data_IF_598463709242
#
_entry.id   IF_598463709242
#
_cell.length_a   1.000
_cell.length_b   1.000
_cell.length_c   1.000
_cell.angle_alpha   90.00
_cell.angle_beta   90.00
_cell.angle_gamma   90.00
#
_symmetry.space_group_name_H-M   'P 1'
#
loop_
_entity.id
_entity.type
_entity.pdbx_description
1 polymer ?
#
# COMPACT_ATOMS: atom_id res chain seq x y z
N UNK A 1 -22.76 -25.94 -1.29
CA UNK A 1 -21.80 -25.40 -2.40
C UNK A 1 -22.10 -24.27 -2.84
N UNK A 2 -21.21 -23.57 -2.11
CA UNK A 2 -22.29 -21.42 -2.57
C UNK A 2 -21.83 -21.65 -4.40
N UNK A 3 -23.05 -21.09 -5.35
CA UNK A 3 -22.59 -21.61 -6.29
C UNK A 3 -21.72 -20.75 -7.46
N UNK A 4 -20.62 -21.43 -8.23
CA UNK A 4 -19.65 -20.76 -9.00
C UNK A 4 -19.87 -19.65 -9.61
N UNK A 5 -19.26 -18.72 -8.54
CA UNK A 5 -19.07 -17.31 -8.76
C UNK A 5 -18.11 -17.10 -9.94
N UNK A 6 -19.05 -16.77 -11.23
CA UNK A 6 -17.79 -16.50 -12.83
C UNK A 6 -17.37 -15.46 -12.06
N UNK A 7 -16.14 -15.10 -12.93
CA UNK A 7 -15.13 -14.19 -12.78
C UNK A 7 -16.05 -12.91 -14.10
N UNK A 8 -16.89 -11.83 -13.58
CA UNK A 8 -17.30 -10.81 -14.05
C UNK A 8 -16.18 -10.31 -15.55
N UNK A 9 -16.76 -10.43 -16.43
CA UNK A 9 -15.91 -9.65 -17.75
C UNK A 9 -15.45 -8.30 -17.61
N UNK A 10 -14.33 -8.09 -18.15
CA UNK A 10 -13.18 -7.11 -17.82
C UNK A 10 -14.43 -6.12 -18.23
N UNK A 11 -15.01 -6.06 -19.47
CA UNK A 11 -15.98 -5.21 -20.20
C UNK A 11 -17.20 -4.82 -19.55
N UNK A 12 -17.68 -5.89 -18.76
CA UNK A 12 -18.53 -5.36 -17.97
C UNK A 12 -18.45 -4.98 -16.71
N UNK A 13 -17.37 -4.81 -16.05
CA UNK A 13 -16.62 -3.79 -15.17
C UNK A 13 -15.74 -2.87 -14.97
N UNK A 14 -15.91 -2.55 -16.26
CA UNK A 14 -15.00 -0.90 -17.23
C UNK A 14 -16.18 0.15 -15.94
N UNK A 15 -17.65 0.10 -17.31
CA UNK A 15 -18.19 1.39 -16.76
C UNK A 15 -18.94 1.27 -14.82
N UNK A 16 -18.82 0.47 -14.61
CA UNK A 16 -19.27 0.31 -12.52
C UNK A 16 -17.95 0.55 -12.52
N UNK A 17 -16.74 0.80 -12.67
CA UNK A 17 -15.14 1.08 -11.85
C UNK A 17 -15.36 2.67 -12.19
N UNK A 18 -15.51 2.96 -13.86
CA UNK A 18 -14.94 4.06 -13.95
C UNK A 18 -15.95 5.14 -13.54
N UNK A 19 -16.97 5.11 -13.38
CA UNK A 19 -18.02 5.66 -12.40
C UNK A 19 -17.76 6.09 -10.96
N UNK A 20 -17.61 4.48 -10.36
CA UNK A 20 -17.27 4.67 -8.86
C UNK A 20 -16.09 5.34 -8.94
N UNK A 21 -14.32 5.68 -9.47
CA UNK A 21 -13.90 6.25 -9.84
C UNK A 21 -14.37 7.98 -9.83
N UNK A 22 -14.76 7.90 -10.96
CA UNK A 22 -14.85 9.62 -10.93
C UNK A 22 -15.48 10.24 -9.87
N UNK A 23 -16.81 9.28 -9.36
CA UNK A 23 -17.85 10.37 -8.47
C UNK A 23 -17.46 10.03 -7.35
N UNK A 24 -16.18 9.37 -6.87
CA UNK A 24 -15.77 9.38 -5.43
C UNK A 24 -15.60 10.38 -4.75
N UNK A 25 -15.82 10.69 -3.26
CA UNK A 25 -15.35 11.66 -2.63
C UNK A 25 -13.80 11.33 -2.21
N UNK A 26 -13.14 11.89 -3.05
CA UNK A 26 -11.78 11.64 -2.35
C UNK A 26 -11.04 12.93 -1.91
N UNK A 27 -11.78 13.93 -0.97
CA UNK A 27 -11.18 14.93 -0.74
C UNK A 27 -11.57 14.70 1.00
N UNK A 28 -12.69 14.22 1.35
CA UNK A 28 -13.16 13.65 2.70
C UNK A 28 -12.54 12.39 3.21
N UNK A 29 -12.42 11.63 2.11
CA UNK A 29 -11.96 10.05 2.33
C UNK A 29 -10.09 10.32 2.67
N UNK A 30 -9.52 11.00 1.98
CA UNK A 30 -8.02 11.28 2.36
C UNK A 30 -7.86 11.61 3.69
N UNK A 31 -8.53 12.38 4.50
CA UNK A 31 -8.57 12.99 5.46
C UNK A 31 -9.00 11.58 6.49
N UNK A 32 -9.21 10.51 6.49
CA UNK A 32 -9.25 9.32 7.20
C UNK A 32 -8.44 8.43 6.73
N UNK A 33 -7.71 8.64 5.38
CA UNK A 33 -6.13 7.81 4.95
C UNK A 33 -5.07 7.92 5.45
N UNK A 34 -4.26 7.25 5.75
CA UNK A 34 -2.96 6.92 5.69
C UNK A 34 -2.32 7.96 5.00
N UNK A 35 -2.40 8.22 3.67
CA UNK A 35 -1.75 9.14 2.99
C UNK A 35 -1.84 10.84 3.41
N UNK A 36 -2.84 10.87 4.25
CA UNK A 36 -2.91 12.18 5.03
C UNK A 36 -1.41 12.81 5.42
N UNK A 37 -0.62 11.81 6.05
CA UNK A 37 0.83 12.16 6.89
C UNK A 37 1.50 12.21 5.85
N UNK A 38 1.94 11.70 4.60
CA UNK A 38 2.89 12.23 4.02
C UNK A 38 2.37 13.69 3.28
N UNK A 39 0.85 14.00 2.78
CA UNK A 39 0.51 14.81 2.07
C UNK A 39 1.02 16.43 3.11
N UNK A 40 0.93 15.99 4.54
CA UNK A 40 1.53 17.56 5.16
C UNK A 40 2.96 17.89 4.82
N UNK A 41 4.09 17.15 3.94
CA UNK A 41 5.09 17.46 3.75
C UNK A 41 5.16 18.04 2.42
N UNK A 42 5.99 19.38 1.56
CA UNK A 42 6.05 20.15 0.74
C UNK A 42 7.17 19.41 0.25
N UNK A 43 8.19 19.18 0.79
CA UNK A 43 9.72 18.81 0.18
C UNK A 43 9.26 17.31 0.10
N UNK A 44 10.24 17.08 -1.26
CA UNK A 44 9.47 15.79 -1.58
C UNK A 44 10.21 14.58 -0.71
N UNK A 45 12.05 14.94 -0.42
CA UNK A 45 12.32 13.87 0.38
C UNK A 45 11.68 13.68 1.83
N UNK A 46 11.09 14.87 2.53
CA UNK A 46 10.49 14.38 3.34
C UNK A 46 8.91 13.82 3.02
N UNK A 47 8.53 13.91 2.09
CA UNK A 47 7.29 13.29 1.65
C UNK A 47 7.55 11.73 1.37
N UNK A 48 8.96 11.45 0.90
CA UNK A 48 8.98 9.98 0.60
C UNK A 48 9.44 8.97 1.55
N UNK A 49 9.93 9.61 2.74
CA UNK A 49 10.68 9.22 3.79
C UNK A 49 9.13 8.56 4.74
N UNK A 50 8.59 10.28 5.29
CA UNK A 50 7.20 9.79 5.62
C UNK A 50 6.33 8.77 4.90
N UNK A 51 6.17 8.73 3.60
CA UNK A 51 5.37 7.77 2.70
C UNK A 51 5.51 6.59 3.09
N UNK A 52 7.03 6.15 3.22
CA UNK A 52 7.48 4.69 3.39
C UNK A 52 7.08 4.20 4.71
N UNK A 53 7.18 5.47 5.75
CA UNK A 53 7.03 5.21 7.08
C UNK A 53 5.67 4.45 7.08
N UNK A 54 5.11 5.79 6.77
CA UNK A 54 3.43 5.39 7.32
C UNK A 54 2.76 4.16 6.27
N UNK A 55 3.41 3.69 5.36
CA UNK A 55 3.20 2.31 4.45
C UNK A 55 3.80 1.06 5.66
N UNK A 56 4.89 1.09 5.91
CA UNK A 56 5.06 0.11 6.78
C UNK A 56 4.54 0.22 8.25
N UNK A 57 3.93 1.03 8.57
CA UNK A 57 2.92 0.84 9.71
C UNK A 57 1.81 0.57 9.74
N UNK A 58 1.24 0.72 8.22
CA UNK A 58 -0.33 0.71 8.04
C UNK A 58 -0.82 -1.06 8.30
N UNK A 59 -0.39 -1.51 9.56
CA UNK A 59 -0.63 -3.19 9.74
C UNK A 59 -2.19 -2.68 10.11
N UNK A 60 -3.42 -1.90 10.19
CA UNK A 60 -4.68 -2.22 10.37
C UNK A 60 -5.46 -0.82 10.24
N UNK A 61 -6.32 -0.34 11.07
CA UNK A 61 -6.91 0.55 10.95
C UNK A 61 -6.10 2.12 11.10
N UNK A 62 -6.29 3.32 10.47
CA UNK A 62 -5.72 3.99 10.07
C UNK A 62 -5.79 5.34 11.85
N UNK A 63 -7.27 4.95 12.17
CA UNK A 63 -7.04 5.56 13.76
C UNK A 63 -5.70 4.83 14.92
N UNK A 64 -6.02 3.53 14.80
CA UNK A 64 -5.07 2.80 15.50
C UNK A 64 -3.60 3.00 15.79
N UNK A 65 -3.22 3.63 14.43
CA UNK A 65 -1.46 3.86 14.39
C UNK A 65 -1.26 4.91 14.30
N UNK A 66 -2.28 5.99 14.25
CA UNK A 66 -2.26 7.62 13.77
C UNK A 66 -1.67 8.18 14.86
N UNK A 67 -1.73 7.91 16.16
CA UNK A 67 -0.88 8.51 17.92
C UNK A 67 0.57 7.83 17.35
N UNK A 68 0.61 6.86 16.94
CA UNK A 68 2.38 6.33 17.46
C UNK A 68 3.12 6.72 16.12
N UNK A 69 2.27 7.05 14.61
CA UNK A 69 3.33 7.60 13.70
C UNK A 69 3.24 9.04 14.29
N UNK A 70 2.21 9.45 14.57
CA UNK A 70 2.35 11.11 14.79
C UNK A 70 3.55 11.27 15.73
N UNK A 71 3.44 10.13 16.55
CA UNK A 71 4.49 10.35 17.86
C UNK A 71 6.47 10.57 17.11
N UNK A 72 6.07 9.27 16.20
CA UNK A 72 7.79 9.65 15.64
C UNK A 72 7.83 10.60 14.85
N UNK A 73 7.22 10.95 14.09
CA UNK A 73 7.18 12.54 13.13
C UNK A 73 7.26 13.47 13.74
N UNK A 74 7.12 13.71 15.25
CA UNK A 74 6.94 14.92 16.07
C UNK A 74 8.35 14.74 16.39
N UNK A 75 8.61 13.59 16.83
CA UNK A 75 10.55 13.58 16.67
C UNK A 75 11.60 14.10 15.71
N UNK A 76 10.82 13.67 14.49
CA UNK A 76 11.37 13.69 13.03
C UNK A 76 11.62 15.09 12.96
N UNK A 77 10.86 15.95 13.17
CA UNK A 77 10.51 17.19 12.95
C UNK A 77 11.76 18.30 13.18
N UNK A 78 11.94 19.19 12.07
CA UNK A 78 10.83 19.98 11.37
C UNK A 78 10.87 19.20 9.80
N UNK A 79 11.63 17.88 9.78
CA UNK A 79 12.57 17.37 8.41
C UNK A 79 12.55 16.24 8.32
N UNK A 80 11.79 15.64 8.47
CA UNK A 80 12.20 14.11 8.47
C UNK A 80 13.46 13.19 7.81
N UNK A 81 13.10 13.49 6.45
CA UNK A 81 14.81 13.65 5.49
C UNK A 81 15.98 14.10 5.93
N UNK A 82 15.67 15.35 6.78
CA UNK A 82 17.17 15.78 7.29
C UNK A 82 17.94 14.72 8.51
N UNK A 83 16.57 14.88 9.39
CA UNK A 83 16.46 13.85 10.88
C UNK A 83 17.32 12.36 10.05
N UNK A 84 16.67 11.50 9.16
CA UNK A 84 17.52 10.40 8.72
C UNK A 84 18.98 10.68 8.12
N UNK A 85 19.20 11.47 7.33
CA UNK A 85 20.35 11.41 6.92
C UNK A 85 21.38 12.23 7.78
N UNK A 86 20.91 12.31 8.90
CA UNK A 86 21.69 12.87 9.84
C UNK A 86 21.76 12.05 11.36
N UNK A 87 20.93 10.65 11.12
CA UNK A 87 20.77 10.35 12.48
C UNK A 87 21.82 9.03 12.85
N UNK A 88 21.90 9.52 14.03
CA UNK A 88 23.33 8.77 14.62
C UNK A 88 22.66 8.03 16.25
N UNK A 89 23.06 7.00 15.71
CA UNK A 89 22.31 5.69 16.58
C UNK A 89 22.84 6.15 18.38
N UNK A 90 23.72 6.72 18.41
CA UNK A 90 23.77 6.97 19.67
C UNK A 90 23.26 8.25 20.06
N UNK A 91 23.15 9.12 19.69
CA UNK A 91 22.58 10.14 19.74
C UNK A 91 20.96 10.09 20.04
N UNK A 92 20.41 9.94 19.03
CA UNK A 92 18.86 9.52 18.65
C UNK A 92 18.71 8.97 18.34
N UNK A 93 19.01 7.17 19.08
CA UNK A 93 18.15 6.45 19.14
C UNK A 93 16.67 6.47 20.36
N UNK A 94 17.07 7.13 21.37
CA UNK A 94 16.91 7.39 22.48
C UNK A 94 15.44 8.15 22.21
N UNK A 95 15.49 8.76 20.91
CA UNK A 95 14.06 9.82 20.25
C UNK A 95 13.02 8.71 20.65
N UNK A 96 13.46 7.36 20.02
CA UNK A 96 12.13 6.24 20.06
C UNK A 96 11.73 5.64 21.25
N UNK A 97 12.35 6.17 22.35
CA UNK A 97 12.22 5.42 23.90
C UNK A 97 10.74 4.59 23.53
N UNK A 98 9.86 5.10 23.48
CA UNK A 98 8.63 5.11 24.22
C UNK A 98 7.65 4.33 23.10
N UNK A 99 8.68 4.29 21.72
CA UNK A 99 7.65 3.98 20.51
C UNK A 99 7.03 2.61 20.37
N UNK A 100 5.95 2.17 20.77
CA UNK A 100 5.44 0.36 20.78
C UNK A 100 4.33 0.30 19.54
N UNK A 101 4.19 -0.27 18.63
CA UNK A 101 3.12 -0.29 18.01
C UNK A 101 3.49 -1.58 17.33
N UNK A 102 1.82 -2.77 17.50
CA UNK A 102 2.11 -3.67 17.46
C UNK A 102 3.16 -4.46 17.84
N UNK A 103 4.18 -5.22 17.26
CA UNK A 103 5.33 -5.93 17.02
C UNK A 103 6.81 -4.71 16.67
N UNK A 104 6.17 -4.02 16.18
CA UNK A 104 7.60 -2.56 16.25
C UNK A 104 7.76 -2.38 17.65
N UNK A 105 9.37 -1.91 17.98
CA UNK A 105 9.70 -1.57 18.95
C UNK A 105 10.75 -0.50 18.86
N UNK A 106 11.43 0.48 20.20
CA UNK A 106 12.03 1.47 19.63
C UNK A 106 13.14 1.33 18.48
N UNK A 107 13.74 0.07 18.60
CA UNK A 107 14.80 -0.20 18.00
C UNK A 107 14.64 -0.08 16.47
N UNK A 108 13.72 -1.05 16.32
CA UNK A 108 13.33 -1.13 14.83
C UNK A 108 13.05 -0.08 14.17
N UNK A 109 12.42 0.63 14.66
CA UNK A 109 12.76 2.14 13.99
C UNK A 109 14.09 3.51 13.95
N UNK A 110 14.94 3.10 14.84
CA UNK A 110 16.38 3.21 14.99
C UNK A 110 17.18 2.61 13.69
N UNK A 111 16.86 1.27 13.40
CA UNK A 111 16.84 0.46 12.31
C UNK A 111 16.58 1.16 11.11
N UNK A 112 15.32 1.29 11.03
CA UNK A 112 14.66 2.16 9.73
C UNK A 112 15.44 3.30 9.05
N UNK A 113 15.65 4.13 10.26
CA UNK A 113 16.36 5.40 10.48
C UNK A 113 18.25 5.29 9.73
N UNK A 114 19.09 4.07 10.12
CA UNK A 114 19.69 3.79 9.74
C UNK A 114 20.37 3.00 8.50
N UNK A 115 19.04 2.30 8.01
CA UNK A 115 19.08 1.80 6.97
C UNK A 115 18.30 2.41 5.62
N UNK A 116 18.09 3.66 6.04
CA UNK A 116 16.98 4.47 5.18
C UNK A 116 18.59 5.79 4.98
N UNK A 117 19.47 6.28 6.03
CA UNK A 117 20.46 6.96 5.65
C UNK A 117 21.37 6.34 5.28
N UNK A 118 21.77 5.22 5.22
CA UNK A 118 22.56 4.80 4.15
C UNK A 118 22.51 4.31 2.38
N UNK A 119 20.94 3.65 2.37
CA UNK A 119 20.53 3.61 1.16
C UNK A 119 20.56 5.41 0.41
N UNK A 120 19.81 6.39 0.71
CA UNK A 120 20.17 7.53 1.15
C UNK A 120 21.31 8.11 0.47
N UNK A 121 22.18 8.04 1.13
CA UNK A 121 23.64 8.27 0.97
C UNK A 121 24.34 7.62 -0.29
N UNK A 122 24.00 6.37 -0.61
CA UNK A 122 24.37 5.79 -1.90
C UNK A 122 24.13 5.90 -3.05
N UNK A 123 22.39 6.34 -3.14
CA UNK A 123 21.38 6.36 -4.40
C UNK A 123 21.04 7.74 -4.18
N UNK A 124 21.12 8.38 -3.37
CA UNK A 124 20.61 10.02 -3.35
C UNK A 124 19.05 10.43 -3.58
N UNK A 125 18.34 9.25 -3.40
CA UNK A 125 16.49 8.91 -3.26
C UNK A 125 16.19 7.80 -2.99
N UNK A 126 15.04 7.31 -2.05
CA UNK A 126 14.60 5.77 -2.60
C UNK A 126 14.01 5.57 -3.87
N UNK A 127 13.72 6.61 -4.89
CA UNK A 127 13.32 6.25 -6.39
C UNK A 127 14.22 5.48 -6.76
N UNK A 128 15.70 6.30 -6.97
CA UNK A 128 17.14 5.99 -7.26
C UNK A 128 17.36 4.55 -6.75
N UNK A 129 16.95 4.47 -5.28
CA UNK A 129 17.68 3.08 -4.78
C UNK A 129 16.42 1.88 -5.74
N UNK A 130 15.57 2.49 -5.96
CA UNK A 130 14.46 1.13 -6.27
C UNK A 130 14.69 0.90 -7.49
N UNK A 131 15.17 1.99 -8.24
CA UNK A 131 15.59 2.14 -10.15
C UNK A 131 17.04 0.70 -10.18
N UNK A 132 18.05 1.39 -9.15
CA UNK A 132 18.65 0.45 -9.14
C UNK A 132 19.17 -0.96 -8.78
N UNK A 133 17.38 -1.52 -8.70
CA UNK A 133 17.78 -3.06 -8.55
C UNK A 133 16.17 -3.28 -9.54
N UNK A 134 15.70 -2.61 -10.62
CA UNK A 134 14.73 -2.48 -11.59
C UNK A 134 15.84 -2.98 -13.32
N UNK A 135 16.30 -4.30 -13.13
CA UNK A 135 17.23 -4.92 -14.44
C UNK A 135 16.65 -4.72 -15.88
N UNK A 136 14.93 -5.12 -15.49
CA UNK A 136 13.78 -4.68 -16.48
C UNK A 136 12.97 -4.05 -16.17
N UNK A 137 12.86 -2.86 -16.44
CA UNK A 137 12.47 -1.62 -16.44
C UNK A 137 10.95 -1.82 -17.17
N UNK A 138 10.45 -2.83 -17.99
CA UNK A 138 9.23 -3.06 -18.36
C UNK A 138 8.23 -4.71 -17.60
N UNK A 139 9.24 -5.40 -17.33
CA UNK A 139 9.10 -6.35 -16.49
C UNK A 139 8.11 -6.82 -15.44
N UNK A 140 7.82 -7.70 -14.56
CA UNK A 140 6.96 -7.04 -13.68
C UNK A 140 7.63 -6.57 -12.26
N UNK A 141 6.98 -6.17 -11.66
CA UNK A 141 7.29 -5.23 -10.42
C UNK A 141 7.92 -5.59 -9.44
N UNK A 142 7.50 -7.43 -9.03
CA UNK A 142 7.63 -8.19 -7.93
C UNK A 142 9.52 -8.43 -7.72
N UNK A 143 10.46 -8.58 -8.56
CA UNK A 143 11.51 -9.24 -8.21
C UNK A 143 12.51 -7.12 -7.95
N UNK A 144 11.64 -6.37 -8.69
CA UNK A 144 11.98 -5.16 -8.52
C UNK A 144 12.00 -4.70 -6.70
N UNK A 145 10.40 -5.04 -6.21
CA UNK A 145 10.06 -4.63 -5.10
C UNK A 145 11.17 -5.39 -3.68
N UNK A 146 11.31 -6.83 -4.18
CA UNK A 146 12.12 -7.76 -3.62
C UNK A 146 13.53 -7.28 -3.43
N UNK A 147 13.98 -6.64 -4.33
CA UNK A 147 15.37 -6.00 -4.03
C UNK A 147 15.33 -4.85 -3.49
N UNK A 148 14.49 -4.25 -3.14
CA UNK A 148 14.27 -3.23 -2.78
C UNK A 148 13.98 -3.59 -1.29
N UNK A 149 13.43 -4.14 -0.99
CA UNK A 149 12.86 -4.68 0.44
C UNK A 149 13.84 -5.24 0.95
N UNK A 150 15.07 -6.08 -0.10
CA UNK A 150 16.28 -6.69 0.52
C UNK A 150 17.38 -5.82 1.16
N UNK A 151 17.78 -4.44 0.33
CA UNK A 151 18.44 -3.56 0.34
C UNK A 151 17.97 -2.68 1.84
N UNK A 152 17.01 -2.56 2.39
CA UNK A 152 16.97 -2.10 3.67
C UNK A 152 17.24 -3.65 4.95
N UNK A 153 16.90 -4.69 4.38
CA UNK A 153 17.24 -6.34 5.78
C UNK A 153 18.24 -6.21 5.37
N UNK A 154 18.99 -6.26 4.36
CA UNK A 154 20.52 -6.53 4.33
C UNK A 154 21.78 -5.43 4.81
N UNK A 155 21.14 -4.34 5.30
CA UNK A 155 21.66 -3.18 5.86
C UNK A 155 22.46 -3.54 7.09
N UNK A 156 23.54 -2.65 6.93
CA UNK A 156 24.08 -2.81 8.04
C UNK A 156 23.78 -1.91 9.93
N UNK A 157 23.01 -3.14 10.18
CA UNK A 157 22.27 -3.01 11.82
C UNK A 157 23.12 -2.83 13.05
N UNK A 158 23.87 -3.33 12.83
CA UNK A 158 24.94 -3.72 13.67
C UNK A 158 24.85 -2.80 15.03
N UNK A 159 25.10 -1.55 15.30
CA UNK A 159 24.32 -0.37 16.17
C UNK A 159 23.18 -0.45 16.93
N UNK A 160 21.89 -1.39 16.59
CA UNK A 160 20.83 -1.14 17.19
C UNK A 160 20.79 -3.69 17.18
N UNK A 161 21.17 -3.92 16.44
CA UNK A 161 21.19 -5.40 16.77
C UNK A 161 21.89 -6.07 16.64
N UNK A 162 22.19 -6.80 18.10
CA UNK A 162 23.55 -7.35 18.42
C UNK A 162 23.65 -8.48 17.38
N UNK A 163 24.94 -9.28 17.16
CA UNK A 163 25.09 -10.37 16.14
C UNK A 163 24.13 -10.42 14.92
N UNK A 164 24.08 -9.37 14.01
CA UNK A 164 23.33 -8.80 13.15
C UNK A 164 21.85 -9.95 13.03
N UNK A 165 21.48 -9.71 14.32
CA UNK A 165 20.05 -11.24 14.33
C UNK A 165 18.95 -9.89 14.12
N UNK A 166 18.74 -9.59 13.00
CA UNK A 166 17.26 -8.49 12.88
C UNK A 166 15.93 -8.75 13.89
N UNK A 167 15.37 -7.82 14.11
CA UNK A 167 13.84 -8.12 15.14
C UNK A 167 13.18 -8.93 13.87
N UNK A 168 12.30 -9.14 14.27
CA UNK A 168 10.92 -10.08 14.18
C UNK A 168 9.85 -8.22 13.24
N UNK A 169 10.06 -7.52 14.54
CA UNK A 169 9.37 -6.32 14.02
C UNK A 169 9.57 -5.46 12.83
N UNK A 170 11.32 -5.62 12.35
CA UNK A 170 11.93 -5.15 12.26
C UNK A 170 11.72 -5.49 10.40
N UNK A 171 11.57 -7.05 10.06
CA UNK A 171 11.58 -7.57 8.94
C UNK A 171 10.12 -7.61 8.62
N UNK A 172 9.17 -7.10 9.56
CA UNK A 172 7.79 -6.72 9.57
C UNK A 172 7.57 -5.82 8.39
N UNK A 173 8.76 -4.72 8.60
CA UNK A 173 8.42 -3.10 7.80
C UNK A 173 8.71 -4.11 6.41
N UNK A 174 9.58 -4.34 5.69
CA UNK A 174 10.38 -4.85 4.80
C UNK A 174 9.89 -5.90 4.60
N UNK A 175 8.43 -6.69 3.89
CA UNK A 175 7.72 -8.03 3.30
C UNK A 175 8.81 -8.40 2.12
N UNK A 176 8.56 -9.46 1.76
CA UNK A 176 9.78 -9.98 0.67
C UNK A 176 8.06 -10.79 -0.06
N UNK A 177 8.07 -10.11 -1.79
CA UNK A 177 7.49 -11.09 -2.55
C UNK A 177 7.69 -12.55 -2.30
N UNK A 178 8.61 -13.08 -2.25
CA UNK A 178 9.14 -14.32 -2.37
C UNK A 178 8.60 -15.16 -1.00
N UNK A 179 8.31 -14.73 -0.22
CA UNK A 179 7.62 -15.11 1.10
C UNK A 179 6.17 -15.41 1.05
N UNK A 180 5.33 -14.99 -0.04
CA UNK A 180 3.88 -15.37 -0.69
C UNK A 180 2.89 -13.94 0.18
N UNK A 181 3.23 -13.42 0.75
CA UNK A 181 2.78 -12.38 1.42
C UNK A 181 2.01 -11.38 0.21
N UNK A 182 1.16 -10.68 0.56
CA UNK A 182 0.45 -10.01 -0.94
C UNK A 182 1.07 -8.63 -0.73
N UNK A 183 2.43 -8.14 0.12
CA UNK A 183 2.88 -7.17 0.40
C UNK A 183 2.39 -5.96 0.53
N UNK A 184 1.05 -5.75 0.37
CA UNK A 184 -0.03 -4.76 0.53
C UNK A 184 0.49 -2.93 0.89
N UNK A 185 1.57 -3.18 1.48
CA UNK A 185 1.75 -2.20 3.21
C UNK A 185 3.40 -1.38 1.18
N UNK A 186 3.74 -2.30 0.90
CA UNK A 186 4.77 -1.70 -0.14
C UNK A 186 4.42 -1.72 -1.39
N UNK A 187 3.20 -2.14 -1.93
CA UNK A 187 2.57 -2.09 -2.99
C UNK A 187 1.64 -0.38 -2.95
N UNK A 188 1.26 -0.22 -1.51
CA UNK A 188 0.58 0.91 -1.37
C UNK A 188 1.54 2.33 -0.98
N UNK A 189 2.55 1.72 -0.74
CA UNK A 189 3.76 2.80 -0.43
C UNK A 189 4.27 3.15 -2.57
N UNK A 190 4.35 2.26 -3.36
CA UNK A 190 4.88 2.58 -4.75
C UNK A 190 3.43 2.85 -5.31
N UNK A 191 2.18 2.61 -4.99
CA UNK A 191 1.11 3.43 -5.70
C UNK A 191 1.07 4.76 -5.74
N UNK A 192 1.10 5.30 -4.15
CA UNK A 192 1.84 6.65 -3.47
C UNK A 192 2.61 7.78 -4.68
N UNK A 193 3.70 6.62 -4.38
CA UNK A 193 5.03 7.71 -5.29
C UNK A 193 4.78 7.93 -6.85
N UNK A 194 3.94 6.29 -7.24
CA UNK A 194 4.50 6.48 -9.40
C UNK A 194 2.93 6.84 -9.61
N UNK A 195 1.92 7.17 -9.05
CA UNK A 195 0.80 7.36 -9.60
C UNK A 195 0.60 8.61 -9.69
N UNK A 196 0.41 9.78 -10.83
CA UNK A 196 0.34 10.95 -10.78
C UNK A 196 -0.73 11.73 -10.22
N UNK A 197 -2.22 10.83 -10.51
CA UNK A 197 -3.15 11.45 -10.26
C UNK A 197 -3.33 11.60 -8.87
N UNK A 198 -4.43 12.36 -8.26
CA UNK A 198 -4.94 12.47 -6.85
C UNK A 198 -5.48 11.55 -6.27
N UNK A 199 -5.41 10.80 -5.23
CA UNK A 199 -5.24 11.50 -3.73
C UNK A 199 -3.05 11.06 -4.02
N UNK A 200 -2.81 10.47 -4.88
CA UNK A 200 -1.35 10.22 -4.50
C UNK A 200 -0.14 11.29 -5.62
N UNK A 201 0.83 11.31 -5.39
CA UNK A 201 1.32 12.23 -5.82
C UNK A 201 2.82 12.21 -6.51
N UNK A 202 2.67 10.98 -7.25
CA UNK A 202 3.67 10.85 -8.63
C UNK A 202 5.24 11.34 -8.33
N UNK A 203 6.07 11.04 -7.38
CA UNK A 203 7.15 11.81 -7.06
C UNK A 203 8.24 10.73 -8.00
N UNK A 204 7.52 9.54 -8.36
CA UNK A 204 8.27 8.71 -9.26
C UNK A 204 8.03 8.78 -10.22
N UNK A 205 9.17 9.18 -11.32
CA UNK A 205 9.02 9.00 -12.39
C UNK A 205 9.50 8.01 -13.53
N UNK A 206 10.37 7.38 -12.71
CA UNK A 206 11.41 6.07 -13.76
C UNK A 206 10.21 4.92 -13.68
N UNK A 207 9.12 4.73 -12.97
CA UNK A 207 8.56 3.68 -12.69
C UNK A 207 6.82 4.05 -13.35
N UNK A 208 6.58 3.19 -14.44
CA UNK A 208 5.29 3.04 -14.93
C UNK A 208 4.43 2.66 -14.61
N UNK A 209 3.18 3.60 -13.92
CA UNK A 209 1.85 2.92 -13.39
C UNK A 209 1.33 1.65 -13.56
N UNK A 210 1.53 1.09 -15.20
CA UNK A 210 0.94 0.49 -15.69
C UNK A 210 1.75 -0.74 -15.00
N UNK A 211 2.60 -1.07 -14.52
CA UNK A 211 3.55 -2.14 -13.79
C UNK A 211 3.22 -1.88 -12.20
N UNK A 212 2.58 -1.35 -11.47
CA UNK A 212 2.03 -1.25 -10.21
C UNK A 212 0.98 -2.59 -9.70
N UNK A 213 0.92 -3.39 -8.90
CA UNK A 213 0.50 -4.45 -8.09
C UNK A 213 -1.07 -3.17 -6.96
N UNK A 214 -2.06 -4.25 -7.20
CA UNK A 214 -2.75 -3.62 -6.30
C UNK A 214 -2.35 -3.71 -4.69
N UNK A 215 -2.60 -2.86 -4.08
CA UNK A 215 -2.15 -3.00 -2.64
C UNK A 215 -3.65 -3.82 -1.89
N UNK A 216 -3.28 -5.44 -1.64
CA UNK A 216 -4.55 -6.22 -1.21
C UNK A 216 -4.57 -6.42 0.05
N UNK A 217 -5.48 -5.69 0.47
CA UNK A 217 -6.02 -5.95 2.03
C UNK A 217 -7.51 -6.32 2.35
N UNK A 218 -8.06 -6.81 3.59
CA UNK A 218 -9.12 -7.46 3.81
C UNK A 218 -10.22 -6.64 2.74
N UNK A 219 -10.19 -5.50 2.74
CA UNK A 219 -11.52 -4.38 2.22
C UNK A 219 -11.27 -4.83 0.59
N UNK A 220 -10.02 -4.38 -0.16
CA UNK A 220 -9.73 -4.98 -1.14
C UNK A 220 -10.07 -6.15 -1.86
N UNK A 221 -9.68 -7.12 -1.40
CA UNK A 221 -10.23 -8.85 -1.22
C UNK A 221 -11.57 -8.84 -1.48
N UNK A 222 -12.31 -8.44 -0.42
CA UNK A 222 -13.90 -8.85 -0.32
C UNK A 222 -14.62 -8.02 -1.43
N UNK A 223 -14.56 -6.49 -1.44
CA UNK A 223 -14.93 -6.30 -2.54
C UNK A 223 -14.35 -6.81 -4.14
N UNK A 224 -13.70 -7.20 -4.32
CA UNK A 224 -12.91 -7.90 -5.85
C UNK A 224 -13.59 -8.56 -5.66
N UNK A 225 -13.90 -9.84 -4.81
CA UNK A 225 -14.85 -10.92 -4.41
C UNK A 225 -16.53 -10.75 -5.14
N UNK A 226 -16.80 -9.50 -4.44
CA UNK A 226 -18.49 -9.20 -4.42
C UNK A 226 -18.20 -9.17 -5.87
N UNK A 227 -17.30 -8.43 -6.32
CA UNK A 227 -17.41 -7.48 -7.95
C UNK A 227 -17.13 -9.08 -9.26
N UNK A 228 -15.96 -9.79 -8.56
CA UNK A 228 -15.70 -11.04 -9.58
C UNK A 228 -14.35 -10.32 -9.80
N UNK A 229 -13.77 -9.87 -9.65
CA UNK A 229 -12.45 -9.30 -9.94
C UNK A 229 -11.42 -10.96 -9.94
N UNK A 230 -11.58 -11.06 -8.41
CA UNK A 230 -10.97 -12.87 -8.11
C UNK A 230 -12.19 -13.57 -7.47
N UNK A 231 -11.24 -14.82 -7.92
CA UNK A 231 -12.04 -15.96 -7.21
C UNK A 231 -11.55 -16.81 -6.07
N UNK A 232 -10.16 -16.26 -5.78
CA UNK A 232 -9.00 -16.65 -4.91
C UNK A 232 -9.48 -16.59 -3.22
N UNK A 233 -9.32 -17.50 -2.41
CA UNK A 233 -9.64 -17.15 -1.23
C UNK A 233 -8.07 -16.58 -0.09
N UNK A 234 -6.84 -16.66 -0.66
CA UNK A 234 -5.82 -16.28 -0.30
C UNK A 234 -5.36 -15.16 -0.56
N UNK A 235 -5.31 -13.84 0.24
CA UNK A 235 -4.69 -13.06 0.52
C UNK A 235 -3.03 -12.67 -0.13
N UNK A 236 -2.85 -13.06 -1.30
CA UNK A 236 -1.31 -13.35 -1.18
C UNK A 236 -1.16 -12.57 -2.65
N UNK A 237 0.48 -12.79 -2.95
CA UNK A 237 1.06 -11.97 -4.01
C UNK A 237 0.42 -12.69 -5.29
N UNK A 238 -0.25 -14.00 -5.69
CA UNK A 238 -1.02 -13.87 -7.03
C UNK A 238 -2.21 -13.65 -6.53
N UNK A 239 -2.80 -13.60 -5.90
CA UNK A 239 -4.10 -12.49 -6.05
C UNK A 239 -4.07 -10.76 -5.89
N UNK A 240 -2.80 -10.29 -5.60
CA UNK A 240 -2.67 -8.81 -6.20
C UNK A 240 -2.16 -8.74 -7.89
N UNK A 241 -1.73 -10.22 -8.27
CA UNK A 241 -1.41 -10.19 -9.87
C UNK A 241 -2.60 -10.13 -10.50
N UNK A 242 -3.56 -11.24 -10.04
CA UNK A 242 -4.68 -11.99 -11.12
C UNK A 242 -5.77 -10.50 -11.12
N UNK A 243 -5.62 -9.61 -9.68
CA UNK A 243 -6.71 -8.54 -9.66
C UNK A 243 -6.34 -7.76 -10.64
N UNK A 244 -5.12 -6.85 -10.29
CA UNK A 244 -4.44 -6.05 -11.18
C UNK A 244 -4.20 -6.41 -13.00
N UNK A 245 -4.13 -7.87 -13.36
CA UNK A 245 -3.75 -8.44 -14.62
C UNK A 245 -5.47 -7.57 -15.19
N UNK A 246 -6.63 -8.03 -14.22
CA UNK A 246 -7.60 -7.96 -14.55
C UNK A 246 -8.45 -6.54 -14.90
N UNK A 247 -7.81 -5.74 -13.92
CA UNK A 247 -8.10 -4.26 -14.22
C UNK A 247 -6.94 -3.86 -15.31
N UNK A 248 -6.17 -3.99 -15.96
CA UNK A 248 -4.94 -4.11 -17.07
C UNK A 248 -5.75 -3.75 -18.30
N UNK A 249 -6.53 -5.25 -18.14
CA UNK A 249 -7.91 -4.85 -19.51
C UNK A 249 -8.56 -4.14 -19.07
N UNK A 250 -9.06 -3.21 -18.61
CA UNK A 250 -10.11 -1.86 -18.04
C UNK A 250 -9.26 -1.07 -18.57
N UNK A 251 -8.19 -0.53 -17.94
CA UNK A 251 -7.07 0.54 -18.03
C UNK A 251 -5.96 0.13 -17.92
N UNK A 252 -4.53 -0.30 -19.14
CA UNK A 252 -3.92 -0.35 -19.63
C UNK A 252 -2.61 0.37 -18.81
N UNK A 253 -3.14 1.71 -18.76
CA UNK A 253 -2.12 2.64 -18.09
C UNK A 253 -1.88 2.73 -17.26
N UNK A 254 -2.97 2.40 -16.18
CA UNK A 254 -3.25 2.87 -14.63
C UNK A 254 -4.42 1.68 -13.97
N UNK A 255 -3.60 0.90 -13.80
CA UNK A 255 -4.66 -0.44 -13.67
C UNK A 255 -5.09 -0.82 -12.25
N UNK A 256 -4.09 0.56 -11.29
CA UNK A 256 -4.32 0.43 -10.20
C UNK A 256 -5.38 1.59 -9.43
N UNK A 257 -5.38 2.55 -10.47
CA UNK A 257 -6.51 3.75 -9.87
C UNK A 257 -7.99 3.21 -9.50
N UNK A 258 -7.96 2.16 -9.31
CA UNK A 258 -9.66 2.27 -8.63
C UNK A 258 -9.17 1.78 -7.06
N UNK A 259 -7.85 1.71 -6.51
CA UNK A 259 -8.09 0.83 -5.48
C UNK A 259 -8.52 2.04 -4.62
N UNK A 260 -8.23 2.99 -4.65
CA UNK A 260 -8.41 3.71 -3.22
C UNK A 260 -10.16 4.34 -3.14
N UNK A 261 -10.85 4.09 -4.34
CA UNK A 261 -12.10 4.27 -3.93
C UNK A 261 -12.65 3.07 -3.52
N UNK A 262 -12.13 1.44 -4.72
CA UNK A 262 -12.60 0.03 -4.10
C UNK A 262 -12.30 -0.11 -2.37
N UNK A 263 -10.95 0.44 -2.41
CA UNK A 263 -10.98 0.28 -0.56
C UNK A 263 -11.99 0.96 0.22
N UNK A 264 -11.94 2.25 0.08
CA UNK A 264 -12.89 3.59 0.56
C UNK A 264 -14.17 3.00 0.98
N UNK A 265 -14.88 2.61 -0.34
CA UNK A 265 -16.05 2.38 -0.25
C UNK A 265 -16.40 0.97 0.03
N UNK A 266 -15.34 0.17 1.29
CA UNK A 266 -15.69 -0.89 1.83
C UNK A 266 -15.86 -0.19 3.33
N UNK A 267 -14.25 0.61 3.72
CA UNK A 267 -14.16 0.86 4.94
C UNK A 267 -15.35 1.65 5.67
N UNK A 268 -16.20 2.46 4.47
CA UNK A 268 -17.09 3.42 5.08
C UNK A 268 -18.11 2.91 5.12
N UNK A 269 -18.59 1.47 5.13
CA UNK A 269 -20.06 0.62 5.28
C UNK A 269 -20.44 0.81 4.11
N UNK A 270 -20.07 1.89 2.85
CA UNK A 270 -20.73 1.59 1.94
C UNK A 270 -20.62 0.07 0.74
N UNK A 271 -20.58 -0.81 1.46
CA UNK A 271 -20.72 -2.36 0.88
C UNK A 271 -20.56 -2.76 2.29
N UNK A 272 -21.78 -3.94 2.26
CA UNK A 272 -21.59 -4.58 3.53
C UNK A 272 -21.17 -6.25 3.24
N UNK A 273 -20.78 -6.46 1.60
CA UNK A 273 -20.45 -8.27 1.47
C UNK A 273 -22.27 -8.90 1.61
N UNK A 274 -23.16 -8.17 1.57
CA UNK A 274 -24.53 -8.83 1.49
C UNK A 274 -25.32 -7.79 0.63
N UNK A 275 -26.64 -8.69 0.47
CA UNK A 275 -27.58 -7.64 -0.21
C UNK A 275 -28.06 -6.78 1.33
N UNK A 276 -28.50 -5.26 1.00
CA UNK A 276 -28.35 -5.15 2.01
C UNK A 276 -29.33 -3.85 0.89
N UNK A 277 -30.67 -3.65 1.06
CA UNK A 277 -31.27 -2.38 0.34
C UNK A 277 -31.42 -1.20 0.80
N UNK A 278 -30.68 -0.62 1.77
CA UNK A 278 -30.43 0.72 1.76
C UNK A 278 -29.21 1.30 1.33
N UNK A 279 -28.16 0.16 1.70
CA UNK A 279 -26.63 0.21 1.56
C UNK A 279 -26.83 0.10 -0.28
N UNK A 280 -27.15 -0.70 -0.33
CA UNK A 280 -27.07 -1.28 -2.33
C UNK A 280 -28.02 0.06 -3.00
N UNK A 281 -28.66 0.56 -2.79
CA UNK A 281 -29.63 1.25 -3.15
C UNK A 281 -29.08 2.08 -4.32
N UNK A 282 -27.71 2.78 -3.45
CA UNK A 282 -26.84 3.97 -4.59
C UNK A 282 -25.75 3.47 -5.14
N UNK A 283 -25.87 2.47 -4.96
CA UNK A 283 -24.33 1.01 -4.98
C UNK A 283 -24.30 1.35 -6.94
N UNK A 284 -23.30 2.07 -7.33
CA UNK A 284 -23.08 1.79 -9.01
C UNK A 284 -22.40 0.50 -9.63
N UNK A 285 -22.02 -0.60 -7.94
CA UNK A 285 -21.71 -1.66 -8.85
C UNK A 285 -22.66 -2.40 -8.49
N UNK A 286 -23.74 -2.30 -8.24
CA UNK A 286 -24.90 -3.12 -8.27
C UNK A 286 -25.45 -4.42 -8.89
N UNK A 287 -25.07 -3.19 -10.41
CA UNK A 287 -25.17 -4.30 -11.79
C UNK A 287 -24.29 -5.28 -12.02
N UNK A 288 -22.50 -5.34 -11.44
CA UNK A 288 -21.65 -6.33 -11.51
C UNK A 288 -21.53 -6.98 -10.05
N UNK A 289 -22.34 -6.93 -9.46
CA UNK A 289 -22.13 -7.49 -7.81
C UNK A 289 -22.97 -9.06 -7.64
N UNK A 290 -22.35 -9.58 -7.23
CA UNK A 290 -22.63 -11.45 -7.10
C UNK A 290 -23.94 -11.29 -5.99
N UNK A 291 -24.27 -10.51 -4.92
CA UNK A 291 -25.06 -10.44 -4.25
C UNK A 291 -26.49 -10.01 -4.91
N UNK A 292 -26.80 -9.16 -5.89
CA UNK A 292 -27.85 -8.70 -6.79
C UNK A 292 -27.49 -9.44 -7.92
N UNK A 293 -26.65 -10.05 -8.85
CA UNK A 293 -26.94 -10.83 -9.81
C UNK A 293 -27.11 -12.32 -10.15
N UNK A 294 -28.34 -12.79 -8.66
CA UNK A 294 -29.03 -13.67 -8.64
C UNK A 294 -30.63 -13.46 -9.41
N UNK A 295 -31.15 -13.68 -10.75
CA UNK A 295 -32.53 -14.04 -10.46
C UNK A 295 -33.10 -14.07 -12.11
N UNK A 296 -31.91 -15.48 -12.86
CA UNK A 296 -33.47 -16.29 -13.62
C UNK A 296 -33.90 -17.06 -12.73
N UNK A 297 -35.10 -17.08 -12.37
CA UNK A 297 -35.69 -18.47 -11.86
C UNK A 297 -35.68 -19.28 -12.75
N UNK A 298 -35.18 -20.67 -11.95
CA UNK A 298 -35.74 -21.70 -12.68
C UNK A 298 -36.95 -21.82 -12.95
N UNK A 299 -37.03 -22.33 -14.57
CA UNK A 299 -38.35 -22.70 -14.89
C UNK A 299 -38.50 -24.09 -14.76
#
# INVERSE_FOLDING_TARGET
MPPDTRMTAAHDLRQPLERLYREFDYTSRVELDAIRFPLRYPDSRDREIVALLSACLAYGRVDLFSGALEGVLAKMSPSPAAFVTGFDPRRDAGAFADFWYRFNRPRDLAAFCIAARALLGRYGTLEKCFLAGDDDGRGPIGPTLERFSRKFLDADLSPVFGRGRISRGYRHLFPLPSVGGPCKRLNLFLRWMVRREPPDFGLWTGVSPARLLMPIDTHIENISRSIGLTRRRSRNWRMAEEITQKLAAIDPTDPVKFDFALCHKRMSGDCLDRRDTVVCAPCGLKTVCRHWRRGRPRA
#
